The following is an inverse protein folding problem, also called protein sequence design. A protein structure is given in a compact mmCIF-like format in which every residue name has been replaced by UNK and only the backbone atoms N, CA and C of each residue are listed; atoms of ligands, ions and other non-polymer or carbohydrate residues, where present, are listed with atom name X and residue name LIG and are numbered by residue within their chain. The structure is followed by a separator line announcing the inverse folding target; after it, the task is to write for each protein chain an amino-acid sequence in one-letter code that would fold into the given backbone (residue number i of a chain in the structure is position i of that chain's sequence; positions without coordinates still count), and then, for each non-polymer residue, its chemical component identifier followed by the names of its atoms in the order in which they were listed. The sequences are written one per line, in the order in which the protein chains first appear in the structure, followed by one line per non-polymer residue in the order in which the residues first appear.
data_IF_173127332102
#
_entry.id   IF_173127332102
#
_cell.length_a   1.000
_cell.length_b   1.000
_cell.length_c   1.000
_cell.angle_alpha   90.00
_cell.angle_beta   90.00
_cell.angle_gamma   90.00
#
_symmetry.space_group_name_H-M   'P 1'
#
loop_
_entity.id
_entity.type
_entity.pdbx_description
1 polymer ?
#
# COMPACT_ATOMS: atom_id res chain seq x y z
N UNK A 1 -88.05 -61.31 31.98
CA UNK A 1 -87.84 -62.63 31.33
C UNK A 1 -87.96 -62.31 29.48
N UNK A 2 -87.31 -62.23 28.95
CA UNK A 2 -85.43 -62.73 28.92
C UNK A 2 -84.97 -62.45 27.66
N UNK A 3 -83.81 -61.68 27.00
CA UNK A 3 -83.47 -61.90 26.12
C UNK A 3 -84.34 -61.39 25.11
N UNK A 4 -83.81 -60.62 23.55
CA UNK A 4 -82.36 -60.10 23.34
C UNK A 4 -82.83 -58.61 22.17
N UNK A 5 -81.64 -58.00 21.87
CA UNK A 5 -80.69 -57.51 21.90
C UNK A 5 -80.50 -55.94 22.03
N UNK A 6 -79.70 -55.40 22.65
CA UNK A 6 -79.46 -54.02 22.62
C UNK A 6 -78.19 -53.56 21.99
N UNK A 7 -77.96 -52.81 21.08
CA UNK A 7 -77.36 -51.93 20.00
C UNK A 7 -76.73 -50.49 20.90
N UNK A 8 -75.46 -51.10 21.85
CA UNK A 8 -74.57 -49.81 22.41
C UNK A 8 -73.14 -50.31 22.04
N UNK A 9 -72.38 -49.46 21.04
CA UNK A 9 -71.07 -49.39 21.13
C UNK A 9 -70.49 -48.30 21.72
N UNK A 10 -69.69 -47.96 22.47
CA UNK A 10 -69.31 -46.70 23.13
C UNK A 10 -67.79 -47.48 23.53
N UNK A 11 -66.95 -46.02 23.52
CA UNK A 11 -66.03 -45.63 24.50
C UNK A 11 -64.83 -47.16 24.92
N UNK A 12 -63.33 -46.90 24.88
CA UNK A 12 -62.45 -45.63 24.89
C UNK A 12 -61.20 -46.19 25.93
N UNK A 13 -60.03 -46.05 25.82
CA UNK A 13 -59.30 -44.61 25.66
C UNK A 13 -58.04 -45.54 25.17
N UNK A 14 -57.27 -44.17 24.37
CA UNK A 14 -55.90 -43.51 24.47
C UNK A 14 -55.36 -42.30 23.44
N UNK A 15 -56.48 -41.24 23.47
CA UNK A 15 -55.66 -40.13 22.83
C UNK A 15 -54.89 -39.70 23.80
N UNK A 16 -53.30 -39.38 23.91
CA UNK A 16 -52.63 -38.45 24.42
C UNK A 16 -51.92 -37.76 23.42
N UNK A 17 -52.55 -36.27 23.47
CA UNK A 17 -52.40 -35.11 22.69
C UNK A 17 -50.39 -34.49 22.68
N UNK A 18 -49.79 -35.02 21.41
CA UNK A 18 -48.39 -34.64 21.55
C UNK A 18 -48.76 -33.08 21.19
N UNK A 19 -48.27 -32.27 21.97
CA UNK A 19 -48.14 -30.94 21.46
C UNK A 19 -47.36 -30.18 20.15
N UNK A 20 -48.20 -30.10 18.93
CA UNK A 20 -48.19 -29.49 18.24
C UNK A 20 -46.86 -27.94 17.84
N UNK A 21 -46.01 -28.27 17.68
CA UNK A 21 -45.02 -27.41 17.98
C UNK A 21 -45.81 -25.88 16.86
N UNK A 22 -45.42 -24.88 17.27
CA UNK A 22 -46.13 -23.89 16.49
C UNK A 22 -45.79 -23.42 15.36
N UNK A 23 -46.35 -23.60 14.12
CA UNK A 23 -46.09 -23.50 13.05
C UNK A 23 -45.31 -21.38 12.82
N UNK A 24 -43.85 -21.87 13.11
CA UNK A 24 -43.45 -20.28 12.49
C UNK A 24 -43.52 -19.79 11.65
N UNK A 25 -43.97 -18.46 11.64
CA UNK A 25 -44.88 -18.20 10.36
C UNK A 25 -43.74 -17.90 9.24
N UNK A 26 -43.76 -18.04 8.14
CA UNK A 26 -43.15 -18.24 7.14
C UNK A 26 -43.05 -17.10 6.64
N UNK A 27 -41.92 -16.68 6.82
CA UNK A 27 -41.41 -14.67 6.67
C UNK A 27 -41.08 -14.24 5.22
N UNK A 28 -42.24 -13.28 4.67
CA UNK A 28 -42.03 -13.75 3.34
C UNK A 28 -40.94 -12.73 2.80
N UNK A 29 -40.63 -12.73 1.59
CA UNK A 29 -39.08 -12.75 1.37
C UNK A 29 -38.69 -11.22 1.31
N UNK A 30 -39.61 -10.08 1.88
CA UNK A 30 -39.47 -8.40 1.81
C UNK A 30 -38.88 -8.24 3.48
N UNK A 31 -39.16 -9.26 4.23
CA UNK A 31 -39.10 -9.00 5.50
C UNK A 31 -37.54 -10.21 5.65
N UNK A 32 -37.06 -10.87 5.13
CA UNK A 32 -35.91 -11.54 5.11
C UNK A 32 -34.79 -10.34 4.49
N UNK A 33 -34.88 -9.69 3.54
CA UNK A 33 -34.31 -8.73 3.42
C UNK A 33 -34.17 -7.65 3.91
N UNK A 34 -35.17 -6.71 4.97
CA UNK A 34 -35.38 -5.80 5.70
C UNK A 34 -34.71 -6.64 7.00
N UNK A 35 -34.25 -7.99 7.41
CA UNK A 35 -33.87 -8.43 8.40
C UNK A 35 -32.08 -8.80 8.23
N UNK A 36 -31.74 -8.58 6.48
CA UNK A 36 -30.45 -8.81 5.81
C UNK A 36 -29.46 -7.33 6.68
N UNK A 37 -30.45 -6.30 5.90
CA UNK A 37 -30.03 -4.98 6.12
C UNK A 37 -30.08 -4.63 7.41
N UNK A 38 -30.77 -4.88 8.06
CA UNK A 38 -30.99 -4.23 9.29
C UNK A 38 -29.70 -5.15 10.07
N UNK A 39 -29.27 -6.37 9.79
CA UNK A 39 -27.89 -7.31 10.30
C UNK A 39 -26.92 -6.34 9.71
N UNK A 40 -26.57 -6.01 8.59
CA UNK A 40 -25.27 -5.03 7.68
C UNK A 40 -25.21 -3.76 8.68
N UNK A 41 -25.96 -3.03 8.90
CA UNK A 41 -26.44 -1.49 9.61
C UNK A 41 -25.52 -1.72 10.83
N UNK A 42 -26.37 -2.51 11.52
CA UNK A 42 -25.24 -3.10 12.64
C UNK A 42 -23.94 -3.55 12.89
N UNK A 43 -23.44 -3.96 11.81
CA UNK A 43 -22.09 -4.48 11.89
C UNK A 43 -21.34 -3.66 11.33
N UNK A 44 -22.02 -2.70 10.48
CA UNK A 44 -21.32 -1.55 10.46
C UNK A 44 -21.58 0.06 11.14
N UNK A 45 -21.94 0.00 11.67
CA UNK A 45 -22.18 0.73 13.05
C UNK A 45 -21.85 0.14 13.96
N UNK A 46 -21.13 -0.87 14.69
CA UNK A 46 -20.25 -1.43 15.15
C UNK A 46 -18.83 -1.49 14.72
N UNK A 47 -18.86 -1.61 13.37
CA UNK A 47 -17.16 -1.03 13.06
C UNK A 47 -16.93 0.54 13.02
N UNK A 48 -17.89 1.44 12.81
CA UNK A 48 -17.81 2.92 13.12
C UNK A 48 -17.33 3.44 14.18
N UNK A 49 -17.68 2.48 15.07
CA UNK A 49 -17.64 2.69 17.20
C UNK A 49 -15.86 1.96 17.36
N UNK A 50 -15.31 1.12 16.12
CA UNK A 50 -14.01 0.70 16.56
C UNK A 50 -13.07 0.65 15.74
N UNK A 51 -13.42 1.85 14.66
CA UNK A 51 -12.31 1.91 13.91
C UNK A 51 -11.43 2.97 13.70
N UNK A 52 -10.33 3.22 13.90
CA UNK A 52 -9.35 4.07 14.29
C UNK A 52 -8.93 5.07 13.29
N UNK A 53 -10.01 4.80 12.24
CA UNK A 53 -10.27 6.23 10.79
C UNK A 53 -10.64 7.48 11.33
N UNK A 54 -10.56 8.50 12.69
CA UNK A 54 -11.39 9.27 12.91
C UNK A 54 -12.18 10.28 12.45
N UNK A 55 -11.70 10.24 10.70
CA UNK A 55 -12.49 11.51 10.12
C UNK A 55 -13.78 10.44 9.40
N UNK A 56 -14.07 9.12 9.81
CA UNK A 56 -15.21 8.37 9.39
C UNK A 56 -16.20 8.61 9.54
N UNK A 57 -15.96 8.06 11.09
CA UNK A 57 -16.98 8.35 12.12
C UNK A 57 -17.96 9.73 12.21
N UNK A 58 -17.25 10.66 12.35
CA UNK A 58 -17.84 12.41 12.15
C UNK A 58 -18.55 12.63 10.83
N UNK A 59 -18.18 11.67 9.57
CA UNK A 59 -19.01 12.01 8.55
C UNK A 59 -20.85 11.07 8.36
N UNK A 60 -20.57 10.03 8.73
CA UNK A 60 -21.57 9.02 9.16
C UNK A 60 -22.28 9.72 10.82
N UNK A 61 -21.65 9.48 11.86
CA UNK A 61 -22.27 9.89 13.47
C UNK A 61 -22.68 11.50 13.17
N UNK A 62 -22.26 11.98 12.60
CA UNK A 62 -22.61 13.73 12.58
C UNK A 62 -23.86 14.24 12.79
N UNK A 63 -24.12 15.10 13.84
CA UNK A 63 -25.43 15.92 14.44
C UNK A 63 -25.95 16.27 13.07
N UNK A 64 -25.10 17.43 12.74
CA UNK A 64 -25.52 18.36 11.61
C UNK A 64 -25.19 18.08 10.14
N UNK A 65 -26.08 18.03 8.79
CA UNK A 65 -25.51 18.33 7.53
C UNK A 65 -24.44 18.56 7.02
N UNK A 66 -24.41 19.76 7.68
CA UNK A 66 -22.82 20.72 7.59
C UNK A 66 -21.89 20.23 8.01
N UNK A 67 -21.98 20.00 9.21
CA UNK A 67 -20.73 19.12 9.90
C UNK A 67 -20.30 17.84 9.05
N UNK A 68 -21.27 17.10 8.68
CA UNK A 68 -20.68 15.89 7.93
C UNK A 68 -20.30 16.08 6.73
N UNK A 69 -20.85 17.48 5.25
CA UNK A 69 -20.12 17.90 4.58
C UNK A 69 -18.91 18.26 4.58
N UNK A 70 -18.23 19.31 5.71
CA UNK A 70 -17.35 19.31 6.10
C UNK A 70 -16.09 18.14 6.48
N UNK A 71 -16.15 17.80 7.56
CA UNK A 71 -15.94 16.27 7.64
C UNK A 71 -15.56 15.51 6.42
N UNK A 72 -16.33 15.01 5.76
CA UNK A 72 -16.37 14.52 4.19
C UNK A 72 -15.35 15.52 3.52
N UNK A 73 -15.25 16.68 3.10
CA UNK A 73 -14.03 17.57 2.51
C UNK A 73 -12.82 17.47 2.90
N UNK A 74 -12.77 17.24 4.59
CA UNK A 74 -11.47 17.44 4.98
C UNK A 74 -11.11 16.18 4.64
N UNK A 75 -12.14 15.05 4.47
CA UNK A 75 -11.46 13.74 4.72
C UNK A 75 -11.16 12.94 3.10
N UNK A 76 -11.61 13.73 2.29
CA UNK A 76 -11.32 13.65 0.78
C UNK A 76 -10.11 14.19 0.49
N UNK A 77 -9.67 15.36 0.85
CA UNK A 77 -8.69 16.33 0.62
C UNK A 77 -7.24 15.44 1.56
N UNK A 78 -7.23 15.15 2.46
CA UNK A 78 -6.33 14.48 3.36
C UNK A 78 -6.53 13.29 2.68
N UNK A 79 -7.20 12.60 1.82
CA UNK A 79 -7.12 10.97 1.28
C UNK A 79 -6.21 11.28 0.05
N UNK A 80 -6.56 12.29 -0.66
CA UNK A 80 -6.52 12.16 -2.09
C UNK A 80 -4.28 13.45 -1.72
N UNK A 81 -4.41 14.05 -0.92
CA UNK A 81 -3.26 14.71 -1.02
C UNK A 81 -2.23 13.79 -0.26
N UNK A 82 -2.43 12.97 0.91
CA UNK A 82 -1.61 11.40 1.20
C UNK A 82 -1.60 10.29 0.14
N UNK A 83 -2.28 10.13 -0.88
CA UNK A 83 -2.13 9.30 -1.95
C UNK A 83 -1.05 10.50 -3.31
N UNK A 84 -1.13 11.54 -3.42
CA UNK A 84 -0.38 12.26 -3.94
C UNK A 84 1.00 12.08 -3.73
N UNK A 85 0.73 12.25 -2.29
CA UNK A 85 2.67 12.51 -1.42
C UNK A 85 3.22 10.64 -1.37
N UNK A 86 2.09 9.89 -1.51
CA UNK A 86 2.87 8.49 -1.50
C UNK A 86 3.86 8.06 -3.19
N UNK A 87 2.65 8.70 -4.09
CA UNK A 87 2.60 8.50 -5.38
C UNK A 87 4.33 9.20 -5.84
N UNK A 88 4.47 10.53 -5.69
CA UNK A 88 5.99 11.58 -5.49
C UNK A 88 6.73 10.86 -4.57
N UNK A 89 6.88 10.27 -3.76
CA UNK A 89 7.88 9.62 -2.95
C UNK A 89 8.18 8.48 -3.30
N UNK A 90 7.34 7.19 -3.99
CA UNK A 90 7.91 6.18 -5.20
C UNK A 90 8.25 6.74 -5.80
N UNK A 91 7.63 7.82 -6.97
CA UNK A 91 8.37 8.15 -8.08
C UNK A 91 10.14 8.51 -7.64
N UNK A 92 9.96 9.35 -6.56
CA UNK A 92 11.31 10.01 -6.36
C UNK A 92 12.27 8.55 -5.65
N UNK A 93 11.83 7.87 -5.27
CA UNK A 93 12.81 6.55 -4.68
C UNK A 93 13.18 5.82 -6.24
N UNK A 94 12.28 5.55 -6.82
CA UNK A 94 12.77 4.84 -8.49
C UNK A 94 13.72 5.80 -9.04
N UNK A 95 13.97 6.84 -9.26
CA UNK A 95 15.08 8.00 -9.54
C UNK A 95 16.13 7.46 -9.57
N UNK A 96 16.54 6.92 -7.88
CA UNK A 96 17.52 6.29 -7.61
C UNK A 96 18.53 7.70 -7.05
N UNK A 97 17.86 8.53 -6.34
CA UNK A 97 18.46 10.21 -5.97
C UNK A 97 19.90 9.73 -5.80
N UNK A 98 21.22 9.78 -5.99
CA UNK A 98 22.62 9.65 -4.96
C UNK A 98 22.86 11.20 -4.05
N UNK A 99 22.76 10.86 -2.99
CA UNK A 99 23.35 11.64 -2.02
C UNK A 99 24.66 12.13 -2.04
N UNK A 100 25.73 12.71 -2.40
CA UNK A 100 27.03 12.67 -1.76
C UNK A 100 27.24 13.23 -0.97
N UNK A 101 27.69 12.84 0.12
CA UNK A 101 28.21 12.79 1.09
C UNK A 101 29.48 12.67 1.34
N UNK A 102 30.31 14.09 1.73
CA UNK A 102 31.68 14.18 1.95
C UNK A 102 32.43 14.28 3.31
N UNK A 103 33.27 13.14 3.88
CA UNK A 103 33.65 13.27 4.80
C UNK A 103 35.05 13.21 5.47
N UNK A 104 35.61 13.99 5.69
CA UNK A 104 36.94 13.88 6.58
C UNK A 104 37.22 13.50 7.16
N UNK A 105 38.01 11.95 6.89
CA UNK A 105 38.57 11.08 8.16
C UNK A 105 40.37 11.35 8.17
N UNK A 106 40.91 11.93 9.33
CA UNK A 106 41.99 11.73 9.64
C UNK A 106 42.24 10.62 9.60
N UNK A 107 43.24 9.83 8.87
CA UNK A 107 43.97 7.95 9.30
C UNK A 107 44.95 8.28 10.47
N UNK A 108 45.17 7.87 11.71
CA UNK A 108 46.11 8.09 13.01
C UNK A 108 47.81 7.65 12.57
N UNK A 109 47.48 6.45 11.23
CA UNK A 109 48.82 5.85 10.77
C UNK A 109 49.21 7.20 9.56
N UNK A 110 48.06 7.98 9.15
CA UNK A 110 48.92 8.82 7.34
C UNK A 110 48.55 8.40 6.51
N UNK A 111 48.06 8.87 5.76
CA UNK A 111 47.93 8.09 4.44
C UNK A 111 49.01 8.09 3.67
N UNK A 112 48.97 7.15 2.87
CA UNK A 112 49.66 6.52 1.71
C UNK A 112 50.69 7.31 0.86
N UNK A 113 51.50 7.41 0.56
CA UNK A 113 51.94 8.29 -0.52
C UNK A 113 52.12 7.93 -1.98
N UNK A 114 51.21 9.01 -2.59
CA UNK A 114 50.86 8.58 -4.10
C UNK A 114 52.12 8.75 -4.90
N UNK A 115 51.87 8.15 -6.30
CA UNK A 115 52.89 7.97 -7.27
C UNK A 115 53.22 9.41 -7.55
N UNK A 116 54.54 9.73 -7.51
CA UNK A 116 54.80 11.17 -8.19
C UNK A 116 54.73 10.73 -9.52
N UNK A 117 54.84 11.36 -10.78
CA UNK A 117 55.51 11.34 -11.90
C UNK A 117 56.09 12.93 -12.30
N UNK A 118 56.95 12.76 -12.39
CA UNK A 118 58.13 13.65 -13.16
C UNK A 118 58.36 14.34 -14.47
N UNK A 119 57.96 14.60 -15.35
CA UNK A 119 58.29 14.74 -16.75
C UNK A 119 59.19 16.37 -16.81
N UNK A 120 60.14 16.10 -17.61
CA UNK A 120 60.67 17.11 -18.05
C UNK A 120 59.30 17.68 -19.06
N UNK A 121 59.36 19.45 -18.90
CA UNK A 121 58.62 19.87 -20.11
C UNK A 121 59.34 20.37 -21.76
N UNK A 122 60.67 19.95 -21.30
CA UNK A 122 61.56 19.47 -23.13
C UNK A 122 60.85 18.47 -23.09
N UNK A 123 60.34 18.09 -24.54
CA UNK A 123 59.79 17.02 -24.68
C UNK A 123 61.09 16.00 -25.29
N UNK A 124 61.77 17.07 -26.02
CA UNK A 124 63.11 16.35 -26.60
C UNK A 124 64.58 16.53 -25.98
N UNK A 125 65.09 15.51 -25.76
CA UNK A 125 66.86 16.23 -25.72
C UNK A 125 67.72 17.12 -26.82
N UNK A 126 68.32 18.09 -26.42
CA UNK A 126 68.74 19.05 -27.76
C UNK A 126 69.60 18.59 -28.49
N UNK A 127 70.33 17.77 -28.11
CA UNK A 127 71.94 16.55 -28.83
C UNK A 127 70.53 15.63 -29.65
N UNK A 128 69.52 14.72 -29.22
CA UNK A 128 69.03 13.72 -29.82
C UNK A 128 68.09 15.12 -31.29
N UNK A 129 67.50 16.09 -30.59
CA UNK A 129 66.85 16.73 -31.66
C UNK A 129 67.74 17.41 -33.06
N UNK A 130 68.99 18.10 -32.08
CA UNK A 130 70.30 18.50 -33.36
C UNK A 130 70.55 16.98 -34.27
N UNK A 131 71.06 15.92 -33.66
CA UNK A 131 70.83 14.66 -34.40
C UNK A 131 70.18 14.17 -35.72
N UNK A 132 68.82 14.17 -35.14
CA UNK A 132 67.39 13.89 -35.63
C UNK A 132 66.45 14.46 -36.26
N UNK A 133 67.50 16.30 -36.84
CA UNK A 133 66.24 16.75 -36.69
C UNK A 133 65.36 16.75 -38.14
N UNK A 134 65.74 15.98 -38.55
CA UNK A 134 64.85 16.11 -40.54
C UNK A 134 64.01 15.09 -39.74
N UNK A 135 64.08 13.56 -38.79
CA UNK A 135 63.48 12.75 -38.83
C UNK A 135 61.89 13.62 -37.86
N UNK A 136 62.25 14.11 -36.73
CA UNK A 136 61.52 14.93 -36.29
C UNK A 136 60.31 15.99 -36.97
N UNK A 137 61.20 16.75 -37.60
CA UNK A 137 60.39 17.28 -38.26
C UNK A 137 59.79 16.54 -39.77
N UNK A 138 59.67 15.63 -39.85
CA UNK A 138 59.33 14.80 -40.90
C UNK A 138 57.60 13.95 -40.13
N UNK A 139 58.34 13.48 -39.07
CA UNK A 139 57.07 13.46 -38.02
C UNK A 139 56.28 14.16 -37.39
N UNK A 140 56.40 15.00 -37.65
CA UNK A 140 55.87 16.58 -36.98
C UNK A 140 54.97 17.35 -38.14
N UNK A 141 55.41 16.72 -39.38
CA UNK A 141 55.06 17.51 -40.77
C UNK A 141 53.56 16.01 -41.18
N UNK A 142 54.32 15.03 -41.02
CA UNK A 142 53.32 14.07 -41.00
C UNK A 142 53.14 13.13 -40.51
N UNK A 143 52.36 13.12 -39.31
CA UNK A 143 51.90 12.66 -38.08
C UNK A 143 51.23 10.99 -38.30
N UNK A 144 52.21 10.23 -39.16
CA UNK A 144 51.32 8.64 -39.28
C UNK A 144 51.62 8.23 -38.23
N UNK A 145 50.85 7.71 -37.75
CA UNK A 145 49.88 7.14 -36.64
C UNK A 145 51.09 7.08 -35.02
N UNK A 146 50.36 7.39 -34.20
CA UNK A 146 50.92 7.35 -32.56
C UNK A 146 49.91 7.36 -31.26
N UNK A 147 49.23 6.23 -31.61
CA UNK A 147 48.29 6.02 -30.42
C UNK A 147 48.36 4.47 -30.74
#
# INVERSE_FOLDING_TARGET
MELSDAIVANASPQDQGEAVPAVQPRKGPLTILKSRLKRGQHHFNKWLDNTSIHGVVHIFKGKSRLRRILWLLVFLFASITCAGIIIFYIILWAKDPTSTSISFISDDEGQSFPAITVCNLNAVKKDYADQNVVDLLNNYANPTSGF
#
